data_IF_364258828721
#
_entry.id   IF_364258828721
#
_cell.length_a   1.000
_cell.length_b   1.000
_cell.length_c   1.000
_cell.angle_alpha   90.00
_cell.angle_beta   90.00
_cell.angle_gamma   90.00
#
_symmetry.space_group_name_H-M   'P 1'
#
loop_
_entity.id
_entity.type
_entity.pdbx_description
1 polymer ?
#
# COMPACT_ATOMS: atom_id res chain seq x y z
N UNK A 1 20.51 -4.18 -10.44
CA UNK A 1 19.95 -4.82 -9.59
C UNK A 1 19.25 -5.95 -9.16
N UNK A 2 18.94 -7.29 -8.64
CA UNK A 2 17.93 -7.45 -8.91
C UNK A 2 16.85 -6.83 -7.71
N UNK A 3 15.65 -6.26 -8.14
CA UNK A 3 14.46 -5.70 -7.22
C UNK A 3 14.21 -6.72 -6.67
N UNK A 4 14.73 -6.13 -4.72
CA UNK A 4 13.30 -6.90 -3.63
C UNK A 4 11.77 -6.33 -4.19
N UNK A 5 10.81 -7.26 -3.89
CA UNK A 5 9.51 -7.26 -4.11
C UNK A 5 8.39 -7.87 -2.60
N UNK A 6 8.04 -6.51 -2.04
CA UNK A 6 7.15 -7.22 -0.98
C UNK A 6 5.81 -8.00 -1.77
N UNK A 7 6.24 -9.43 -1.27
CA UNK A 7 4.95 -9.98 -1.84
C UNK A 7 4.02 -9.89 -1.04
N UNK A 8 2.81 -9.06 -1.60
CA UNK A 8 1.45 -8.70 -0.58
C UNK A 8 0.29 -9.09 -1.68
N UNK A 9 -0.46 -10.34 -1.10
CA UNK A 9 -2.04 -10.65 -1.79
C UNK A 9 -2.85 -9.31 -1.97
N UNK A 10 -3.28 -8.89 -2.82
CA UNK A 10 -4.16 -7.45 -2.94
C UNK A 10 -5.22 -6.85 -2.32
N UNK A 11 -5.62 -8.39 -1.92
CA UNK A 11 -6.98 -8.22 -0.98
C UNK A 11 -6.76 -7.71 0.59
N UNK A 12 -5.39 -7.56 0.54
CA UNK A 12 -4.68 -7.63 1.79
C UNK A 12 -3.92 -6.33 2.00
N UNK A 13 -3.52 -5.46 1.02
CA UNK A 13 -3.56 -4.34 0.59
C UNK A 13 -4.22 -3.60 0.81
N UNK A 14 -5.73 -3.47 0.04
CA UNK A 14 -7.20 -2.63 -0.35
C UNK A 14 -7.35 -3.13 1.74
N UNK A 15 -7.37 -3.56 2.04
CA UNK A 15 -7.36 -3.89 3.74
C UNK A 15 -7.28 -3.12 4.47
N UNK A 16 -5.56 -2.60 4.00
CA UNK A 16 -4.48 -2.02 4.85
C UNK A 16 -5.28 -0.48 4.51
N UNK A 17 -4.95 -0.08 3.04
CA UNK A 17 -5.49 1.30 2.50
C UNK A 17 -6.76 1.49 3.25
N UNK A 18 -8.01 0.75 2.80
CA UNK A 18 -9.01 0.97 4.20
C UNK A 18 -8.88 1.42 4.96
N UNK A 19 -8.36 0.79 6.19
CA UNK A 19 -7.69 1.37 7.60
C UNK A 19 -7.31 2.46 7.61
N UNK A 20 -5.90 3.18 6.71
CA UNK A 20 -5.62 4.44 6.60
C UNK A 20 -6.72 5.48 6.35
N UNK A 21 -8.12 5.31 5.87
CA UNK A 21 -8.83 6.17 5.24
C UNK A 21 -8.27 6.16 3.58
N UNK A 22 -7.74 5.57 2.97
CA UNK A 22 -7.26 5.46 1.27
C UNK A 22 -8.18 4.70 0.53
N UNK A 23 -9.42 5.22 1.22
CA UNK A 23 -10.87 4.47 -0.36
C UNK A 23 -10.07 4.40 -1.49
N UNK A 24 -9.90 5.37 -1.90
CA UNK A 24 -10.22 6.25 -3.41
C UNK A 24 -8.24 5.58 -4.20
N UNK A 25 -7.56 5.28 -2.99
CA UNK A 25 -6.53 4.16 -3.86
C UNK A 25 -6.68 3.27 -3.96
N UNK A 26 -7.01 2.71 -2.27
CA UNK A 26 -8.02 1.09 -2.37
C UNK A 26 -8.80 0.78 -3.68
N UNK A 27 -9.64 1.15 -4.32
CA UNK A 27 -10.47 1.48 -5.01
C UNK A 27 -9.77 1.12 -6.53
N UNK A 28 -8.32 2.07 -6.80
CA UNK A 28 -7.46 2.31 -8.23
C UNK A 28 -6.75 0.62 -8.17
N UNK A 29 -5.74 0.40 -7.01
CA UNK A 29 -5.16 -1.08 -6.81
C UNK A 29 -6.07 -1.90 -7.62
N UNK A 30 -7.44 -2.23 -6.79
CA UNK A 30 -8.38 -3.30 -7.29
C UNK A 30 -8.33 -3.51 -8.67
N UNK A 31 -8.23 -2.08 -9.39
CA UNK A 31 -8.53 -1.95 -11.11
C UNK A 31 -6.97 -2.64 -12.00
N UNK A 32 -5.94 -2.16 -11.06
CA UNK A 32 -4.40 -2.07 -11.56
C UNK A 32 -4.05 -3.15 -11.89
N UNK A 33 -2.95 -3.11 -13.12
CA UNK A 33 -2.53 -4.15 -14.20
C UNK A 33 -1.82 -4.61 -13.07
N UNK A 34 -1.22 -6.31 -13.33
CA UNK A 34 -0.49 -6.99 -13.20
C UNK A 34 1.16 -6.08 -12.88
N UNK A 35 1.44 -5.35 -14.01
CA UNK A 35 2.79 -4.65 -14.37
C UNK A 35 3.24 -3.62 -13.04
N UNK A 36 2.01 -3.10 -12.74
CA UNK A 36 1.85 -1.67 -12.28
C UNK A 36 1.80 -2.18 -10.97
N UNK A 37 1.36 -3.23 -10.38
CA UNK A 37 1.18 -3.89 -9.18
C UNK A 37 2.52 -4.07 -8.74
N UNK A 38 3.18 -4.67 -9.58
CA UNK A 38 4.72 -5.42 -9.65
C UNK A 38 5.53 -4.07 -9.28
N UNK A 39 5.66 -3.35 -9.88
CA UNK A 39 6.10 -1.70 -9.55
C UNK A 39 5.74 -1.24 -8.38
N UNK A 40 4.46 -1.54 -7.92
CA UNK A 40 4.24 -0.47 -6.37
C UNK A 40 5.21 -1.96 -5.40
N UNK A 41 5.12 -2.90 -5.58
CA UNK A 41 5.90 -4.13 -4.68
C UNK A 41 7.60 -3.61 -4.89
N UNK A 42 8.13 -3.32 -5.69
CA UNK A 42 9.43 -2.50 -5.38
C UNK A 42 9.29 -1.59 -4.74
N UNK A 43 8.62 -0.23 -5.36
CA UNK A 43 8.61 0.53 -4.53
C UNK A 43 8.20 0.26 -2.90
N UNK A 44 7.11 -0.55 -3.05
CA UNK A 44 7.22 -1.11 -0.92
C UNK A 44 8.07 -1.38 -0.38
N UNK A 45 9.28 -2.06 -1.63
CA UNK A 45 10.37 -3.07 -0.85
C UNK A 45 11.10 -1.55 -0.64
N UNK A 46 11.43 -0.76 -1.62
CA UNK A 46 12.40 0.63 -0.71
C UNK A 46 11.86 0.84 0.10
N UNK A 47 10.92 1.30 0.26
CA UNK A 47 10.01 1.97 1.69
C UNK A 47 10.64 1.42 2.88
N UNK A 48 10.24 -0.07 3.16
CA UNK A 48 10.83 -0.97 3.84
C UNK A 48 12.14 -1.11 4.63
N UNK A 49 12.73 -0.64 3.29
CA UNK A 49 14.56 -0.92 3.18
C UNK A 49 14.35 0.53 4.93
N UNK A 50 13.65 1.92 5.33
CA UNK A 50 14.10 2.61 5.47
C UNK A 50 13.06 2.01 7.32
N UNK A 51 13.26 0.66 7.59
CA UNK A 51 12.86 0.33 9.07
C UNK A 51 11.70 0.50 9.35
N UNK A 52 10.47 1.05 8.13
CA UNK A 52 9.11 1.29 8.64
C UNK A 52 8.53 -0.10 8.29
N UNK A 53 7.27 0.05 9.11
CA UNK A 53 6.43 -1.55 9.47
C UNK A 53 5.87 -1.81 7.76
N UNK A 54 6.36 -2.86 7.28
CA UNK A 54 5.87 -3.48 6.00
C UNK A 54 4.29 -3.05 5.01
N UNK A 55 3.33 -2.91 5.95
CA UNK A 55 2.09 -2.49 5.69
C UNK A 55 2.03 -0.88 5.73
N UNK A 56 2.78 -0.23 6.26
CA UNK A 56 3.26 0.96 5.77
C UNK A 56 3.57 1.77 4.64
N UNK A 57 4.47 0.87 4.52
CA UNK A 57 5.41 0.81 3.39
C UNK A 57 4.84 0.46 2.18
N UNK A 58 3.59 -0.29 2.09
CA UNK A 58 3.19 -0.72 1.65
C UNK A 58 1.80 0.57 0.79
N UNK A 59 1.16 0.69 1.89
CA UNK A 59 0.42 1.87 1.72
C UNK A 59 1.12 3.17 0.95
N UNK A 60 2.56 3.38 1.64
CA UNK A 60 3.10 4.69 1.30
C UNK A 60 3.39 4.75 -0.69
N UNK A 61 3.72 3.24 -0.86
CA UNK A 61 4.17 2.73 -1.98
C UNK A 61 2.65 3.12 -3.01
N UNK A 62 1.57 2.62 -2.08
CA UNK A 62 0.25 2.50 -3.02
C UNK A 62 -0.24 4.02 -3.40
N UNK A 63 0.40 4.64 -2.23
CA UNK A 63 -0.26 6.35 -2.39
C UNK A 63 0.34 6.77 -3.63
N UNK A 64 1.63 6.52 -3.66
CA UNK A 64 2.43 7.12 -4.51
C UNK A 64 2.45 6.35 -6.12
N UNK A 65 2.62 5.69 -6.15
CA UNK A 65 2.05 5.11 -7.65
C UNK A 65 0.95 5.32 -8.04
N UNK A 66 0.04 5.33 -7.03
CA UNK A 66 -1.49 5.88 -7.73
C UNK A 66 -1.82 7.58 -8.04
N UNK A 67 -1.11 8.36 -7.26
CA UNK A 67 -0.78 9.52 -7.26
C UNK A 67 0.08 10.30 -8.40
N UNK A 68 1.46 9.48 -8.24
CA UNK A 68 2.39 9.88 -8.92
C UNK A 68 3.43 11.04 -8.25
N UNK A 69 3.19 10.97 -6.93
CA UNK A 69 3.80 11.58 -6.14
C UNK A 69 3.71 10.80 -4.18
N UNK A 70 4.90 11.68 -3.81
CA UNK A 70 4.89 10.71 -2.56
C UNK A 70 4.12 11.66 -1.38
N UNK A 71 3.38 11.34 -1.09
CA UNK A 71 2.57 11.85 -0.09
C UNK A 71 2.16 11.25 1.46
N UNK A 72 2.28 12.00 2.41
CA UNK A 72 1.85 11.18 3.75
C UNK A 72 0.62 10.75 3.82
N UNK A 73 -0.05 9.40 4.56
CA UNK A 73 -1.36 8.55 4.77
C UNK A 73 -2.22 9.55 5.65
N UNK A 74 -3.45 9.14 4.64
CA UNK A 74 -4.61 10.29 5.18
C UNK A 74 -4.69 9.99 7.26
N UNK A 75 -4.38 9.09 7.12
CA UNK A 75 -4.54 8.67 9.15
C UNK A 75 -2.97 8.16 9.20
N UNK A 76 -2.86 8.95 10.56
CA UNK A 76 -1.49 8.30 11.03
C UNK A 76 -1.73 7.26 11.97
N UNK A 77 -2.68 6.86 11.99
CA UNK A 77 -3.21 5.00 12.93
C UNK A 77 -3.86 4.47 11.84
N UNK A 78 -3.55 3.17 12.03
CA UNK A 78 -4.83 2.72 10.89
C UNK A 78 -6.11 2.09 12.10
N UNK A 79 -7.18 1.88 11.57
CA UNK A 79 -8.43 2.19 11.83
C UNK A 79 -8.68 0.39 11.37
N UNK A 80 -8.73 -0.61 12.17
CA UNK A 80 -9.48 -1.89 12.00
C UNK A 80 -10.59 -1.40 12.44
N UNK A 81 -12.36 -1.86 11.31
CA UNK A 81 -13.50 -1.55 12.46
C UNK A 81 -13.40 -2.61 12.93
N UNK A 82 -14.00 -2.65 14.72
CA UNK A 82 -14.14 -3.97 15.32
C UNK A 82 -14.70 -4.11 14.79
N UNK A 83 -14.43 -5.35 14.67
CA UNK A 83 -15.18 -6.82 14.27
C UNK A 83 -16.59 -7.03 15.51
N UNK A 84 -17.64 -7.02 14.78
CA UNK A 84 -18.94 -7.17 15.62
C UNK A 84 -18.98 -8.43 15.53
N UNK A 85 -18.99 -9.02 16.96
CA UNK A 85 -19.07 -10.69 17.03
C UNK A 85 -20.83 -10.63 16.99
#
# INVERSE_FOLDING_TARGET
>A
MPGGRLYTPRKKLVGELKSYGENQVARKIRGMSNDDYDRLQQVAFVHSLTGMLLAKALCLAAVEVVEGQPRPLKRKRRVFPKSEH
#
